data_IF_547626971748
#
_entry.id   IF_547626971748
#
_cell.length_a   1.000
_cell.length_b   1.000
_cell.length_c   1.000
_cell.angle_alpha   90.00
_cell.angle_beta   90.00
_cell.angle_gamma   90.00
#
_symmetry.space_group_name_H-M   'P 1'
#
loop_
_entity.id
_entity.type
_entity.pdbx_description
1 polymer ?
#
# COMPACT_ATOMS: atom_id res chain seq x y z
N UNK A 1 51.87 -16.52 -34.86
CA UNK A 1 51.02 -17.61 -34.80
C UNK A 1 50.66 -18.16 -32.97
N UNK A 2 49.80 -18.34 -33.01
CA UNK A 2 49.25 -18.42 -31.88
C UNK A 2 48.08 -17.90 -30.66
N UNK A 3 47.44 -18.32 -30.57
CA UNK A 3 45.77 -17.49 -30.37
C UNK A 3 46.20 -17.59 -28.61
N UNK A 4 44.82 -16.45 -28.20
CA UNK A 4 44.05 -17.38 -27.15
C UNK A 4 43.07 -16.22 -26.36
N UNK A 5 41.69 -16.62 -27.41
CA UNK A 5 40.34 -16.03 -26.91
C UNK A 5 40.80 -16.35 -25.01
N UNK A 6 40.26 -14.98 -23.99
CA UNK A 6 39.21 -15.42 -22.94
C UNK A 6 38.52 -14.57 -22.46
N UNK A 7 36.98 -15.20 -22.79
CA UNK A 7 35.55 -14.31 -22.43
C UNK A 7 35.67 -14.21 -21.21
N UNK A 8 35.24 -12.75 -21.00
CA UNK A 8 35.17 -11.86 -19.87
C UNK A 8 33.33 -11.18 -20.12
N UNK A 9 32.45 -12.12 -20.41
CA UNK A 9 31.07 -11.73 -19.90
C UNK A 9 30.92 -11.51 -18.36
N UNK A 10 31.25 -10.05 -18.40
CA UNK A 10 30.03 -9.34 -16.61
C UNK A 10 29.26 -8.64 -17.73
N UNK A 11 28.20 -9.05 -17.74
CA UNK A 11 26.72 -8.55 -17.42
C UNK A 11 26.36 -7.82 -16.43
N UNK A 12 26.61 -6.68 -16.35
CA UNK A 12 26.07 -5.34 -15.22
C UNK A 12 24.78 -5.48 -15.58
N UNK A 13 23.90 -6.73 -14.89
CA UNK A 13 22.55 -7.00 -14.34
C UNK A 13 22.77 -6.64 -13.04
N UNK A 14 22.21 -5.02 -12.47
CA UNK A 14 21.79 -4.77 -11.16
C UNK A 14 20.59 -3.73 -11.71
N UNK A 15 19.20 -4.43 -12.13
CA UNK A 15 18.41 -3.62 -12.11
C UNK A 15 18.29 -3.21 -10.41
N UNK A 16 18.37 -2.47 -9.70
CA UNK A 16 17.88 -1.65 -8.64
C UNK A 16 15.97 -2.27 -8.80
N UNK A 17 15.25 -3.44 -8.35
CA UNK A 17 14.18 -3.30 -8.12
C UNK A 17 14.00 -3.91 -7.01
N UNK A 18 14.29 -1.96 -5.91
CA UNK A 18 13.81 -2.45 -4.82
C UNK A 18 12.32 -3.26 -4.27
N UNK A 19 12.88 -4.55 -3.61
CA UNK A 19 11.78 -5.54 -3.30
C UNK A 19 11.82 -5.02 -1.87
N UNK A 20 11.21 -3.24 -1.48
CA UNK A 20 10.66 -3.16 -0.33
C UNK A 20 9.96 -4.19 0.44
N UNK A 21 10.30 -4.89 1.28
CA UNK A 21 9.54 -5.96 2.30
C UNK A 21 8.33 -6.13 2.09
N UNK A 22 8.15 -7.06 1.65
CA UNK A 22 7.04 -7.82 1.79
C UNK A 22 7.04 -8.94 3.35
N UNK A 23 5.99 -8.49 4.40
CA UNK A 23 6.22 -9.31 5.90
C UNK A 23 5.77 -8.37 6.80
N UNK A 24 4.18 -8.36 7.08
CA UNK A 24 2.83 -9.24 7.24
C UNK A 24 1.97 -8.70 7.77
N UNK A 25 0.58 -9.07 7.29
CA UNK A 25 -0.38 -8.33 7.42
C UNK A 25 -0.90 -7.16 6.48
N UNK A 26 -0.82 -7.72 5.02
CA UNK A 26 -1.03 -7.30 4.20
C UNK A 26 -2.75 -5.90 4.52
N UNK A 27 -3.15 -6.32 4.98
CA UNK A 27 -4.56 -5.49 5.45
C UNK A 27 -4.32 -3.93 6.07
N UNK A 28 -3.91 -4.36 7.44
CA UNK A 28 -3.26 -2.96 7.80
C UNK A 28 -1.63 -2.31 7.75
N UNK A 29 -1.29 -2.67 6.23
CA UNK A 29 -0.72 -2.04 6.01
C UNK A 29 -0.64 -0.58 5.76
N UNK A 30 0.57 0.14 6.03
CA UNK A 30 0.39 1.62 6.29
C UNK A 30 -0.13 2.36 4.78
N UNK A 31 0.79 1.46 3.54
CA UNK A 31 0.22 1.66 1.92
C UNK A 31 -0.58 1.35 1.49
N UNK A 32 -1.63 0.47 1.88
CA UNK A 32 -2.62 0.09 1.88
C UNK A 32 -3.60 1.04 2.68
N UNK A 33 -3.80 1.33 3.61
CA UNK A 33 -4.48 2.03 4.54
C UNK A 33 -4.42 3.46 3.94
N UNK A 34 -3.33 4.12 3.38
CA UNK A 34 -3.51 5.62 2.49
C UNK A 34 -4.38 5.70 1.81
N UNK A 35 -3.59 4.33 0.50
CA UNK A 35 -4.37 4.19 -0.61
C UNK A 35 -6.03 4.08 -0.50
N UNK A 36 -6.44 3.32 0.53
CA UNK A 36 -7.90 3.67 0.80
C UNK A 36 -8.16 5.05 0.98
N UNK A 37 -7.52 5.41 1.88
CA UNK A 37 -8.19 7.16 2.49
C UNK A 37 -7.95 7.53 1.64
N UNK A 38 -7.01 8.18 0.16
CA UNK A 38 -6.81 8.69 -0.77
C UNK A 38 -8.09 8.83 -1.71
N UNK A 39 -8.27 7.15 -1.80
CA UNK A 39 -9.50 6.83 -2.66
C UNK A 39 -10.99 7.43 -1.84
N UNK A 40 -11.28 7.51 -0.86
CA UNK A 40 -11.94 7.84 -0.16
C UNK A 40 -12.22 9.37 -0.37
N UNK A 41 -10.67 10.35 -0.39
CA UNK A 41 -11.31 11.63 -0.46
C UNK A 41 -11.41 11.77 -2.06
N UNK A 42 -11.51 10.88 -3.36
CA UNK A 42 -11.71 11.23 -4.00
C UNK A 42 -12.95 10.57 -4.92
N UNK A 43 -13.38 10.11 -3.70
CA UNK A 43 -14.54 9.13 -3.65
C UNK A 43 -15.48 10.26 -3.92
N UNK A 44 -17.28 10.36 -4.37
CA UNK A 44 -18.16 11.05 -4.70
C UNK A 44 -19.02 11.14 -2.82
N UNK A 45 -18.73 10.06 -2.03
CA UNK A 45 -19.02 9.81 -0.63
C UNK A 45 -18.48 10.56 0.38
N UNK A 46 -17.23 10.60 -0.17
CA UNK A 46 -16.10 11.61 0.57
C UNK A 46 -15.67 10.77 1.64
N UNK A 47 -14.14 11.17 2.75
CA UNK A 47 -13.82 10.36 3.81
C UNK A 47 -15.17 10.29 4.54
N UNK A 48 -16.25 11.40 4.45
CA UNK A 48 -16.96 10.85 5.81
C UNK A 48 -17.99 9.40 5.64
N UNK A 49 -18.32 9.11 4.30
CA UNK A 49 -18.49 8.00 4.44
C UNK A 49 -17.55 6.66 4.97
N UNK A 50 -15.90 6.92 5.02
CA UNK A 50 -15.17 6.06 5.19
C UNK A 50 -14.84 6.05 6.95
N UNK A 51 -15.23 7.30 7.42
CA UNK A 51 -14.91 7.30 8.81
C UNK A 51 -16.67 7.31 9.40
N UNK A 52 -18.00 7.32 8.96
CA UNK A 52 -19.05 7.00 9.84
C UNK A 52 -19.87 6.03 9.02
N UNK A 53 -19.63 5.74 8.05
CA UNK A 53 -20.08 4.18 7.61
C UNK A 53 -19.98 2.77 8.16
N UNK A 54 -20.70 1.82 7.73
CA UNK A 54 -20.64 0.51 8.53
C UNK A 54 -19.66 0.08 7.82
N UNK A 55 -18.82 -0.93 8.02
CA UNK A 55 -17.64 -1.46 7.64
C UNK A 55 -17.91 -2.12 6.36
N UNK A 56 -18.97 -3.54 7.19
CA UNK A 56 -19.43 -4.06 5.66
C UNK A 56 -19.39 -3.15 4.54
N UNK A 57 -20.35 -2.08 4.18
CA UNK A 57 -20.83 -1.35 2.92
C UNK A 57 -19.18 -0.38 2.83
N UNK A 58 -18.65 -0.13 3.27
CA UNK A 58 -17.48 0.59 2.84
C UNK A 58 -16.44 -0.14 2.57
N UNK A 59 -16.11 -1.28 2.88
CA UNK A 59 -15.70 -2.48 2.62
C UNK A 59 -16.04 -2.96 1.02
N UNK A 60 -17.33 -3.80 0.90
CA UNK A 60 -17.91 -3.76 0.07
C UNK A 60 -17.60 -2.52 -1.31
N UNK A 61 -18.11 -1.38 -0.95
CA UNK A 61 -17.92 -0.30 -2.01
C UNK A 61 -16.68 0.19 -2.06
N UNK A 62 -15.08 -0.21 -0.93
CA UNK A 62 -14.10 0.06 -1.99
C UNK A 62 -13.35 -0.72 -2.01
N UNK A 63 -14.21 -2.61 -2.17
CA UNK A 63 -13.86 -3.80 -2.73
C UNK A 63 -12.73 -4.00 -1.88
N UNK A 64 -12.62 -3.75 -0.41
CA UNK A 64 -11.29 -3.90 0.49
C UNK A 64 -11.61 -4.55 1.81
N UNK A 65 -10.93 -4.84 2.63
CA UNK A 65 -11.05 -5.61 3.71
C UNK A 65 -11.88 -5.13 5.08
N UNK A 66 -12.56 -5.47 5.76
CA UNK A 66 -13.01 -4.47 7.00
C UNK A 66 -11.90 -3.86 7.72
N UNK A 67 -11.15 -4.69 7.93
CA UNK A 67 -9.54 -4.53 9.04
C UNK A 67 -9.08 -3.37 8.39
N UNK A 68 -8.86 -3.09 6.87
CA UNK A 68 -8.26 -2.07 6.10
C UNK A 68 -9.00 -1.11 6.42
N UNK A 69 -10.31 -0.85 6.58
CA UNK A 69 -11.33 -0.01 7.00
C UNK A 69 -11.01 0.38 8.03
N UNK A 70 -10.72 -0.40 9.18
CA UNK A 70 -10.94 -0.19 10.38
C UNK A 70 -9.85 0.09 10.74
N UNK A 71 -8.24 0.33 10.25
CA UNK A 71 -7.04 0.71 10.56
C UNK A 71 -7.24 2.04 9.55
N UNK A 72 -7.58 2.28 8.74
CA UNK A 72 -8.19 3.77 7.73
C UNK A 72 -8.63 4.68 9.38
N UNK A 73 -9.88 4.15 9.74
CA UNK A 73 -9.94 5.12 10.64
C UNK A 73 -9.90 5.57 11.73
N UNK A 74 -8.78 4.38 12.66
CA UNK A 74 -7.84 4.50 13.64
C UNK A 74 -6.51 5.45 13.12
N UNK A 75 -6.23 5.52 12.04
CA UNK A 75 -5.76 6.04 11.67
C UNK A 75 -6.35 7.85 11.74
N UNK A 76 -7.05 8.08 10.62
CA UNK A 76 -7.76 9.15 10.77
C UNK A 76 -8.38 9.83 11.87
N UNK A 77 -8.75 8.70 13.00
CA UNK A 77 -8.71 9.63 14.16
C UNK A 77 -7.40 9.65 15.20
N UNK A 78 -6.44 9.34 14.75
CA UNK A 78 -5.43 9.28 15.65
C UNK A 78 -4.38 10.79 14.88
N UNK A 79 -4.67 11.65 14.02
CA UNK A 79 -4.27 12.29 13.53
C UNK A 79 -5.00 13.76 14.22
N UNK A 80 -6.20 13.10 14.88
CA UNK A 80 -7.03 14.69 15.74
C UNK A 80 -5.98 14.42 17.01
N UNK A 81 -5.11 13.54 17.69
CA UNK A 81 -4.79 13.00 18.52
C UNK A 81 -3.60 13.91 18.99
N UNK A 82 -3.12 14.83 18.15
CA UNK A 82 -1.71 15.80 19.03
C UNK A 82 -2.20 17.25 19.10
N UNK A 83 -2.51 16.65 20.67
CA UNK A 83 -2.23 18.42 21.45
C UNK A 83 -1.43 18.23 21.99
#
# INVERSE_FOLDING_TARGET
MSESRVAGKRSGRAKAKSHGAHHGAGHTDPRVVDALIDRAKNHPLGTEFLSQGSLDSVSAAFQTHAFTVEAARERLMGEELVE
#
